data_IF_440369843658
#
_entry.id   IF_440369843658
#
_cell.length_a   1.000
_cell.length_b   1.000
_cell.length_c   1.000
_cell.angle_alpha   90.00
_cell.angle_beta   90.00
_cell.angle_gamma   90.00
#
_symmetry.space_group_name_H-M   'P 1'
#
loop_
_entity.id
_entity.type
_entity.pdbx_description
1 polymer ?
#
# COMPACT_ATOMS: atom_id res chain seq x y z
N UNK A 1 -14.41 18.66 46.02
CA UNK A 1 -15.54 18.60 44.90
C UNK A 1 -16.79 17.51 45.34
N UNK A 2 -17.17 16.67 45.72
CA UNK A 2 -18.57 15.71 45.66
C UNK A 2 -18.90 16.81 47.02
N UNK A 3 -17.95 16.60 47.85
CA UNK A 3 -18.59 17.25 49.18
C UNK A 3 -19.00 18.63 49.23
N UNK A 4 -18.14 19.40 48.72
CA UNK A 4 -18.87 20.65 48.61
C UNK A 4 -19.71 21.38 47.55
N UNK A 5 -20.23 20.30 46.37
CA UNK A 5 -21.84 19.96 46.21
C UNK A 5 -22.87 19.94 47.05
N UNK A 6 -22.10 19.02 47.84
CA UNK A 6 -23.68 18.33 48.57
C UNK A 6 -23.75 19.60 49.82
N UNK A 7 -22.63 20.47 50.22
CA UNK A 7 -23.00 21.21 51.22
C UNK A 7 -23.40 22.86 50.57
N UNK A 8 -23.12 23.09 49.13
CA UNK A 8 -23.61 23.91 48.09
C UNK A 8 -25.40 23.79 48.20
N UNK A 9 -25.61 22.65 47.77
CA UNK A 9 -27.09 21.98 47.77
C UNK A 9 -27.91 22.37 49.34
N UNK A 10 -27.15 21.65 50.01
CA UNK A 10 -28.28 21.78 51.59
C UNK A 10 -28.55 23.25 52.27
N UNK A 11 -27.42 24.17 51.89
CA UNK A 11 -27.44 25.98 52.16
C UNK A 11 -28.54 26.35 51.23
N UNK A 12 -29.01 25.81 50.01
CA UNK A 12 -29.60 26.43 49.38
C UNK A 12 -31.28 25.95 49.90
N UNK A 13 -31.50 24.24 50.12
CA UNK A 13 -32.54 24.39 50.43
C UNK A 13 -33.21 24.78 52.02
N UNK A 14 -32.04 24.81 53.12
CA UNK A 14 -32.18 26.25 54.16
C UNK A 14 -32.34 26.98 54.12
N UNK A 15 -32.40 27.69 53.02
CA UNK A 15 -32.89 29.26 52.75
C UNK A 15 -34.15 29.19 52.13
N UNK A 16 -34.38 28.60 51.26
CA UNK A 16 -35.68 28.14 50.47
C UNK A 16 -36.66 28.10 51.93
N UNK A 17 -36.94 27.21 52.64
CA UNK A 17 -37.17 27.09 53.95
C UNK A 17 -37.81 27.87 54.48
N UNK A 18 -36.67 29.06 55.06
CA UNK A 18 -36.42 30.10 56.05
C UNK A 18 -37.59 30.96 55.34
N UNK A 19 -37.24 31.14 53.94
CA UNK A 19 -38.27 32.29 53.75
C UNK A 19 -39.69 31.79 53.24
N UNK A 20 -40.15 30.41 53.08
CA UNK A 20 -41.75 29.87 53.19
C UNK A 20 -41.96 30.20 54.57
N UNK A 21 -41.22 29.90 55.82
CA UNK A 21 -41.86 30.50 57.00
C UNK A 21 -41.98 32.01 56.92
N UNK A 22 -40.93 32.46 56.63
CA UNK A 22 -41.13 34.54 57.14
C UNK A 22 -42.64 34.64 55.63
N UNK A 23 -42.97 33.92 54.84
CA UNK A 23 -44.17 34.15 53.97
C UNK A 23 -45.32 33.90 54.42
N UNK A 24 -45.27 32.39 55.42
CA UNK A 24 -46.23 32.23 56.60
C UNK A 24 -46.72 33.13 57.14
N UNK A 25 -45.95 34.09 57.94
CA UNK A 25 -46.13 35.01 58.89
C UNK A 25 -45.92 36.51 58.75
N UNK A 26 -47.17 36.90 58.08
CA UNK A 26 -47.09 38.28 57.99
C UNK A 26 -48.91 38.76 57.79
N UNK A 27 -49.38 40.34 58.06
CA UNK A 27 -50.29 40.03 58.85
C UNK A 27 -51.95 40.39 58.72
N UNK A 28 -52.89 40.60 59.31
CA UNK A 28 -54.50 40.27 59.17
C UNK A 28 -54.56 42.03 59.16
N UNK A 29 -55.36 42.86 58.82
CA UNK A 29 -55.44 44.16 58.59
C UNK A 29 -57.53 44.31 58.76
N UNK A 30 -57.56 45.20 58.96
CA UNK A 30 -59.24 45.52 60.23
C UNK A 30 -60.18 46.33 59.08
N UNK A 31 -61.04 45.62 59.48
CA UNK A 31 -62.52 46.74 59.54
C UNK A 31 -63.11 47.43 58.12
N UNK A 32 -64.28 46.67 57.60
CA UNK A 32 -65.39 47.86 57.17
C UNK A 32 -66.49 47.40 56.53
N UNK A 33 -67.85 47.39 57.39
CA UNK A 33 -68.94 47.16 57.15
C UNK A 33 -69.29 47.53 56.32
N UNK A 34 -70.70 47.49 54.70
CA UNK A 34 -71.71 48.25 54.71
C UNK A 34 -72.72 47.67 53.35
N UNK A 35 -73.31 46.73 53.46
CA UNK A 35 -74.49 46.96 52.96
C UNK A 35 -75.20 46.91 51.76
N UNK A 36 -75.43 46.31 50.81
CA UNK A 36 -76.71 46.70 49.65
C UNK A 36 -76.93 47.00 48.12
N UNK A 37 -76.60 45.75 47.08
CA UNK A 37 -77.43 45.52 45.94
C UNK A 37 -76.72 46.26 44.50
N UNK A 38 -77.03 45.46 43.43
CA UNK A 38 -76.06 45.76 42.11
C UNK A 38 -76.99 46.64 40.84
N UNK A 39 -76.19 46.54 39.54
CA UNK A 39 -77.17 47.20 38.41
C UNK A 39 -75.59 47.00 37.37
N UNK A 40 -76.26 47.04 35.79
CA UNK A 40 -75.28 46.31 34.68
C UNK A 40 -74.68 46.77 33.57
N UNK A 41 -73.94 46.61 33.10
CA UNK A 41 -73.37 47.15 31.48
C UNK A 41 -72.88 45.77 31.17
N UNK A 42 -72.76 46.58 29.37
CA UNK A 42 -73.29 45.93 28.35
C UNK A 42 -72.02 44.93 27.68
N UNK A 43 -72.26 43.45 26.74
CA UNK A 43 -71.24 42.58 26.74
C UNK A 43 -71.09 42.15 25.11
N UNK A 44 -70.98 43.00 24.36
CA UNK A 44 -71.29 42.31 22.87
C UNK A 44 -69.85 42.54 21.81
N UNK A 45 -69.10 43.42 22.06
CA UNK A 45 -67.58 44.04 21.55
C UNK A 45 -66.52 42.90 21.80
N UNK A 46 -66.92 42.18 23.30
CA UNK A 46 -65.85 41.16 23.86
C UNK A 46 -66.42 39.76 23.52
N UNK A 47 -67.01 39.31 23.01
CA UNK A 47 -67.82 38.21 22.51
C UNK A 47 -66.76 38.20 21.61
N UNK A 48 -66.56 38.86 20.52
CA UNK A 48 -66.30 38.43 18.72
C UNK A 48 -65.11 38.74 18.95
N UNK A 49 -64.28 39.25 19.70
CA UNK A 49 -62.64 39.02 19.91
C UNK A 49 -62.04 37.97 20.62
N UNK A 50 -62.92 37.56 21.65
CA UNK A 50 -63.00 36.42 22.39
C UNK A 50 -62.70 35.41 21.56
N UNK A 51 -63.42 34.93 20.42
CA UNK A 51 -63.89 34.02 19.71
C UNK A 51 -62.81 34.27 18.77
N UNK A 52 -62.07 34.97 18.03
CA UNK A 52 -60.94 34.83 17.65
C UNK A 52 -60.00 34.70 17.99
N UNK A 53 -59.61 34.93 19.37
CA UNK A 53 -58.28 34.69 20.33
C UNK A 53 -58.28 33.39 19.99
N UNK A 54 -59.81 32.62 20.72
CA UNK A 54 -59.71 31.16 21.18
C UNK A 54 -59.41 30.18 20.15
N UNK A 55 -60.29 30.42 18.66
CA UNK A 55 -59.58 29.55 17.95
C UNK A 55 -58.40 29.65 16.84
N UNK A 56 -57.45 30.65 17.61
CA UNK A 56 -56.06 30.74 16.95
C UNK A 56 -55.51 29.93 18.43
N UNK A 57 -55.74 29.76 19.68
CA UNK A 57 -55.23 28.97 20.19
C UNK A 57 -55.68 27.81 20.62
N UNK A 58 -56.55 27.12 20.13
CA UNK A 58 -57.26 25.90 19.74
C UNK A 58 -56.17 25.16 18.91
N UNK A 59 -55.78 26.16 17.32
CA UNK A 59 -54.66 26.25 16.59
C UNK A 59 -53.32 25.62 17.48
N UNK A 60 -52.74 26.52 18.34
CA UNK A 60 -51.67 26.19 18.69
C UNK A 60 -51.63 25.16 19.44
N UNK A 61 -52.47 24.72 20.72
CA UNK A 61 -52.89 23.68 21.66
C UNK A 61 -52.95 22.38 20.28
N UNK A 62 -53.27 22.35 19.21
CA UNK A 62 -53.44 21.18 18.27
C UNK A 62 -51.98 20.52 18.14
N UNK A 63 -50.99 22.27 17.71
CA UNK A 63 -49.42 21.98 17.31
C UNK A 63 -48.96 21.73 18.47
N UNK A 64 -48.89 22.08 19.61
CA UNK A 64 -48.29 21.69 20.96
C UNK A 64 -48.81 20.05 20.90
N UNK A 65 -49.99 19.35 21.03
CA UNK A 65 -50.48 18.44 21.02
C UNK A 65 -49.70 17.31 20.64
N UNK A 66 -49.40 17.83 18.70
CA UNK A 66 -48.31 17.27 17.90
C UNK A 66 -47.09 17.02 18.36
N UNK A 67 -46.72 18.40 18.89
CA UNK A 67 -45.13 18.32 19.22
C UNK A 67 -44.76 17.10 20.96
N UNK A 68 -45.78 17.03 21.69
CA UNK A 68 -45.56 16.32 22.18
C UNK A 68 -46.03 14.94 22.08
N UNK A 69 -46.62 14.70 21.28
CA UNK A 69 -46.53 13.14 20.77
C UNK A 69 -45.51 12.68 20.16
N UNK A 70 -44.82 14.03 19.01
CA UNK A 70 -43.67 13.46 18.39
C UNK A 70 -42.37 13.44 19.52
N UNK A 71 -42.00 14.20 20.25
CA UNK A 71 -40.96 14.36 21.55
C UNK A 71 -41.11 12.85 22.52
N UNK A 72 -42.39 12.17 23.41
CA UNK A 72 -42.76 11.22 23.33
C UNK A 72 -42.44 9.92 22.36
N UNK A 73 -42.06 9.97 21.79
CA UNK A 73 -41.77 8.90 19.80
C UNK A 73 -40.48 9.06 20.34
N UNK A 74 -39.96 10.38 20.20
CA UNK A 74 -38.11 10.61 20.46
C UNK A 74 -37.72 9.77 21.50
N UNK A 75 -38.07 10.46 22.46
CA UNK A 75 -37.98 9.79 23.94
C UNK A 75 -37.87 8.14 24.11
N UNK A 76 -38.82 7.76 23.56
CA UNK A 76 -39.14 6.01 23.25
C UNK A 76 -37.89 5.06 22.07
N UNK A 77 -37.63 5.85 21.21
CA UNK A 77 -36.66 5.01 20.54
C UNK A 77 -35.77 6.18 21.02
N UNK A 78 -34.70 6.53 21.74
CA UNK A 78 -33.55 6.89 22.56
C UNK A 78 -33.77 5.89 23.48
N UNK A 79 -34.22 5.58 23.95
CA UNK A 79 -34.27 4.56 25.37
C UNK A 79 -34.09 2.99 24.59
N UNK A 80 -34.90 2.67 23.69
CA UNK A 80 -34.76 1.55 22.86
C UNK A 80 -33.49 1.34 21.91
N UNK A 81 -33.02 2.45 21.90
CA UNK A 81 -31.76 2.31 21.13
C UNK A 81 -30.37 2.08 22.79
N UNK A 82 -30.74 3.18 23.44
CA UNK A 82 -29.17 2.95 24.70
C UNK A 82 -29.93 1.82 24.99
N UNK A 83 -30.66 1.28 25.49
CA UNK A 83 -30.59 -0.34 25.93
C UNK A 83 -30.13 -1.43 25.00
N UNK A 84 -30.80 -1.18 23.66
CA UNK A 84 -30.03 -2.25 22.58
C UNK A 84 -28.43 -2.00 22.82
N UNK A 85 -27.79 -1.05 22.93
CA UNK A 85 -26.24 -0.76 22.86
C UNK A 85 -25.86 -0.82 24.18
N UNK A 86 -26.12 -0.93 25.53
CA UNK A 86 -26.33 -1.54 26.35
C UNK A 86 -26.08 -3.38 26.29
N UNK A 87 -27.21 -3.79 25.82
CA UNK A 87 -27.04 -5.32 25.35
C UNK A 87 -25.85 -5.54 24.95
N UNK A 88 -25.38 -5.11 23.72
CA UNK A 88 -24.58 -4.80 22.85
C UNK A 88 -22.76 -4.95 23.27
N UNK A 89 -22.85 -4.31 24.30
CA UNK A 89 -21.50 -4.06 25.03
C UNK A 89 -21.70 -4.75 26.09
N UNK A 90 -22.35 -5.69 26.73
CA UNK A 90 -22.25 -7.09 27.46
C UNK A 90 -22.10 -7.86 26.90
N UNK A 91 -22.82 -7.82 25.42
CA UNK A 91 -22.72 -9.51 25.04
C UNK A 91 -20.77 -9.48 23.86
N UNK A 92 -20.26 -7.99 23.75
CA UNK A 92 -19.13 -7.77 23.43
C UNK A 92 -18.00 -8.05 24.68
N UNK A 93 -18.98 -7.45 25.69
CA UNK A 93 -17.99 -7.83 27.04
C UNK A 93 -17.61 -9.33 27.20
N UNK A 94 -19.11 -10.08 27.66
CA UNK A 94 -18.91 -11.21 27.17
C UNK A 94 -18.08 -12.86 26.51
N UNK A 95 -17.89 -11.68 25.21
CA UNK A 95 -17.27 -12.21 24.07
C UNK A 95 -15.63 -12.07 24.25
N UNK A 96 -15.27 -10.97 24.95
CA UNK A 96 -13.77 -10.61 25.34
C UNK A 96 -13.42 -11.59 26.52
N UNK A 97 -14.31 -11.96 27.59
CA UNK A 97 -13.49 -12.26 28.76
C UNK A 97 -13.38 -13.95 28.13
N UNK A 98 -14.29 -14.52 27.35
CA UNK A 98 -14.78 -15.75 27.01
C UNK A 98 -13.00 -15.93 25.89
N UNK A 99 -12.93 -15.07 24.75
CA UNK A 99 -11.27 -14.97 24.14
C UNK A 99 -10.16 -14.78 25.25
N UNK A 100 -10.48 -14.17 26.05
CA UNK A 100 -9.28 -13.85 27.09
C UNK A 100 -8.80 -15.36 27.46
N UNK A 101 -10.02 -16.23 28.67
CA UNK A 101 -9.78 -17.34 28.91
C UNK A 101 -9.27 -18.08 27.96
N UNK A 102 -9.88 -17.88 26.84
CA UNK A 102 -9.18 -19.03 24.97
C UNK A 102 -7.98 -18.79 25.20
N UNK A 103 -7.41 -17.36 25.27
CA UNK A 103 -5.62 -17.14 25.16
C UNK A 103 -5.18 -18.03 26.28
N UNK A 104 -5.66 -17.77 27.30
CA UNK A 104 -4.98 -17.95 28.42
C UNK A 104 -4.75 -19.94 28.88
N UNK A 105 -5.59 -20.08 28.08
CA UNK A 105 -6.11 -21.75 27.96
C UNK A 105 -4.79 -22.15 26.81
N UNK A 106 -4.80 -21.69 25.98
CA UNK A 106 -3.98 -21.74 25.00
C UNK A 106 -2.83 -21.45 25.15
N UNK A 107 -2.38 -20.60 25.71
CA UNK A 107 -1.37 -19.62 26.19
C UNK A 107 -0.36 -21.07 27.37
N UNK A 108 -1.12 -21.14 28.18
CA UNK A 108 -1.00 -22.73 29.40
C UNK A 108 -0.40 -23.37 28.31
N UNK A 109 -1.26 -23.95 27.60
CA UNK A 109 -0.95 -25.44 26.46
C UNK A 109 0.18 -25.10 25.81
N UNK A 110 0.43 -23.94 25.16
CA UNK A 110 2.08 -24.08 24.49
C UNK A 110 3.34 -23.98 25.71
N UNK A 111 2.81 -23.06 27.12
CA UNK A 111 3.94 -23.29 27.62
C UNK A 111 4.39 -24.98 28.35
N UNK A 112 2.99 -25.53 28.56
CA UNK A 112 3.25 -26.53 28.93
C UNK A 112 4.00 -27.36 28.03
N UNK A 113 3.96 -27.22 26.42
CA UNK A 113 4.51 -27.98 25.36
C UNK A 113 6.08 -27.40 25.45
N UNK A 114 6.30 -26.20 25.33
CA UNK A 114 7.51 -25.89 25.64
C UNK A 114 8.00 -25.91 26.91
N UNK A 115 7.93 -26.80 27.75
CA UNK A 115 8.48 -26.92 29.18
C UNK A 115 8.85 -28.36 29.35
N UNK A 116 7.36 -29.32 28.55
CA UNK A 116 7.84 -30.71 27.71
C UNK A 116 8.87 -30.90 26.69
N UNK A 117 9.21 -30.12 25.76
CA UNK A 117 10.42 -29.81 25.07
C UNK A 117 11.32 -30.15 25.35
N UNK A 118 11.54 -28.96 26.52
CA UNK A 118 12.33 -28.51 27.77
C UNK A 118 12.75 -29.59 28.28
N UNK A 119 12.22 -30.51 29.03
CA UNK A 119 12.16 -31.78 29.75
C UNK A 119 11.91 -33.38 28.91
N UNK A 120 12.38 -32.78 27.38
CA UNK A 120 12.54 -34.11 26.97
C UNK A 120 14.20 -34.75 27.36
N UNK A 121 14.33 -35.61 28.08
CA UNK A 121 15.49 -36.06 28.19
C UNK A 121 15.97 -36.36 27.34
N UNK A 122 17.74 -35.50 26.88
CA UNK A 122 18.30 -35.47 25.92
C UNK A 122 18.78 -37.05 25.40
N UNK A 123 17.97 -37.63 24.28
CA UNK A 123 18.08 -39.12 23.76
C UNK A 123 19.04 -39.11 23.32
N UNK A 124 20.05 -39.75 24.06
CA UNK A 124 21.72 -39.48 23.62
C UNK A 124 21.54 -39.11 22.67
N UNK A 125 21.86 -38.04 22.63
CA UNK A 125 22.54 -37.55 21.13
C UNK A 125 23.82 -37.88 21.56
N UNK A 126 24.15 -38.49 20.37
CA UNK A 126 25.20 -38.87 19.95
C UNK A 126 25.63 -37.71 19.44
N UNK A 127 26.11 -36.67 20.49
CA UNK A 127 26.34 -35.08 19.83
C UNK A 127 27.77 -35.94 18.75
N UNK A 128 27.80 -35.47 17.80
CA UNK A 128 29.04 -35.39 16.94
C UNK A 128 29.26 -33.42 17.32
N UNK A 129 29.77 -33.49 18.56
CA UNK A 129 30.18 -32.15 18.84
C UNK A 129 31.25 -32.25 17.17
N UNK A 130 30.58 -31.46 16.74
CA UNK A 130 31.83 -30.72 15.51
C UNK A 130 32.19 -29.24 16.31
N UNK A 131 33.55 -30.58 17.00
CA UNK A 131 34.71 -29.31 17.16
C UNK A 131 34.61 -28.67 16.37
N UNK A 132 35.10 -27.48 16.34
CA UNK A 132 35.94 -26.44 15.41
C UNK A 132 37.24 -27.02 15.03
N UNK A 133 37.78 -27.68 15.92
CA UNK A 133 39.01 -28.31 15.99
C UNK A 133 39.13 -29.53 15.61
N UNK A 134 37.95 -30.05 15.11
CA UNK A 134 37.67 -31.58 13.75
C UNK A 134 38.78 -31.47 12.67
N UNK A 135 39.82 -32.10 12.22
CA UNK A 135 40.75 -31.89 11.62
C UNK A 135 39.33 -31.93 9.88
N UNK A 136 38.35 -32.48 9.65
CA UNK A 136 37.89 -32.33 8.73
C UNK A 136 36.90 -31.03 8.23
N UNK A 137 36.72 -30.64 9.48
CA UNK A 137 36.05 -28.64 9.74
C UNK A 137 37.18 -28.01 8.39
N UNK A 138 38.31 -27.98 9.42
CA UNK A 138 39.29 -27.10 9.27
C UNK A 138 39.88 -28.00 7.61
N UNK A 139 39.93 -28.95 7.22
CA UNK A 139 40.22 -29.50 5.81
C UNK A 139 39.18 -28.88 4.68
N UNK A 140 38.05 -28.62 5.08
CA UNK A 140 36.58 -28.37 4.32
C UNK A 140 36.61 -27.18 4.36
N UNK A 141 37.23 -26.13 5.51
CA UNK A 141 37.48 -24.68 5.24
C UNK A 141 38.69 -24.41 4.44
N UNK A 142 39.68 -25.19 4.23
CA UNK A 142 40.97 -25.00 3.44
C UNK A 142 40.95 -25.22 2.02
N UNK A 143 39.39 -26.40 1.98
CA UNK A 143 39.19 -26.79 0.64
C UNK A 143 38.24 -26.28 -0.22
N UNK A 144 37.35 -25.42 0.51
CA UNK A 144 36.80 -23.84 -0.11
C UNK A 144 37.62 -22.59 -0.08
N UNK A 145 38.21 -22.38 0.92
CA UNK A 145 39.70 -21.20 0.50
C UNK A 145 40.18 -21.69 -0.58
N UNK A 146 40.79 -22.95 -0.84
CA UNK A 146 41.44 -22.89 -2.16
C UNK A 146 40.41 -23.46 -3.48
N UNK A 147 39.45 -23.68 -3.35
CA UNK A 147 38.12 -23.83 -4.28
C UNK A 147 38.25 -22.20 -4.95
N UNK A 148 37.66 -21.23 -4.11
CA UNK A 148 37.78 -19.44 -4.22
C UNK A 148 39.11 -19.64 -4.96
N UNK A 149 39.62 -19.78 -4.37
CA UNK A 149 41.19 -18.95 -5.06
C UNK A 149 41.22 -19.94 -6.52
N UNK A 150 41.39 -20.95 -6.66
CA UNK A 150 41.48 -21.82 -8.14
C UNK A 150 40.06 -20.95 -8.87
N UNK A 151 38.69 -20.93 -8.56
CA UNK A 151 37.97 -20.26 -9.27
C UNK A 151 38.35 -18.43 -9.55
N UNK A 152 38.88 -18.16 -8.43
CA UNK A 152 39.14 -16.46 -9.21
C UNK A 152 40.36 -16.51 -10.07
N UNK A 153 41.51 -17.61 -10.01
CA UNK A 153 42.51 -17.96 -10.80
C UNK A 153 42.46 -18.54 -12.31
N UNK A 154 41.45 -19.15 -12.41
CA UNK A 154 40.67 -19.72 -13.25
C UNK A 154 39.94 -18.55 -14.29
N UNK A 155 39.00 -17.80 -13.17
CA UNK A 155 38.50 -16.31 -14.22
C UNK A 155 39.09 -15.59 -15.06
N UNK A 156 40.04 -15.32 -14.07
CA UNK A 156 41.42 -14.64 -14.36
C UNK A 156 42.03 -15.22 -15.60
N UNK A 157 42.65 -16.17 -15.52
CA UNK A 157 43.29 -16.67 -16.81
C UNK A 157 42.28 -16.77 -17.96
N UNK A 158 41.44 -17.32 -17.41
CA UNK A 158 39.86 -17.43 -18.56
C UNK A 158 40.00 -15.86 -19.54
N UNK A 159 40.06 -14.87 -18.64
CA UNK A 159 39.93 -13.74 -18.69
C UNK A 159 40.89 -12.82 -19.61
N UNK A 160 42.05 -13.60 -19.31
CA UNK A 160 43.30 -13.06 -20.01
C UNK A 160 43.39 -14.12 -21.58
N UNK A 161 43.07 -14.99 -21.33
CA UNK A 161 43.17 -15.59 -22.77
C UNK A 161 41.79 -15.14 -23.56
N UNK A 162 40.87 -14.83 -23.07
CA UNK A 162 39.31 -14.09 -23.69
C UNK A 162 39.98 -12.49 -24.61
N UNK A 163 40.70 -11.54 -23.44
CA UNK A 163 41.70 -10.67 -24.00
C UNK A 163 42.66 -10.92 -25.38
N UNK A 164 43.38 -11.76 -25.07
CA UNK A 164 44.46 -12.05 -25.98
C UNK A 164 43.79 -12.48 -27.29
N UNK A 165 43.02 -13.69 -27.48
CA UNK A 165 42.25 -14.15 -28.61
C UNK A 165 40.83 -12.99 -29.63
N UNK A 166 40.69 -12.30 -28.70
CA UNK A 166 40.17 -10.65 -29.18
C UNK A 166 41.04 -10.34 -29.67
N UNK A 167 42.54 -9.72 -29.10
CA UNK A 167 43.14 -9.21 -30.14
C UNK A 167 44.13 -9.53 -31.37
N UNK A 168 44.30 -10.90 -30.83
CA UNK A 168 44.47 -11.36 -32.25
C UNK A 168 43.50 -11.55 -33.56
N UNK A 169 42.26 -11.61 -33.20
CA UNK A 169 41.36 -11.88 -34.08
C UNK A 169 40.96 -10.30 -34.86
N UNK A 170 40.82 -9.51 -33.78
CA UNK A 170 40.77 -7.91 -34.23
C UNK A 170 42.32 -7.87 -35.16
N UNK A 171 43.66 -7.92 -35.13
CA UNK A 171 44.94 -7.71 -35.27
C UNK A 171 44.11 -8.67 -37.02
N UNK A 172 44.46 -10.19 -37.38
CA UNK A 172 43.65 -10.84 -38.08
C UNK A 172 42.89 -9.87 -39.19
N UNK A 173 41.86 -9.79 -38.36
CA UNK A 173 40.30 -8.55 -38.98
C UNK A 173 41.33 -7.45 -39.52
N UNK A 174 41.69 -6.83 -39.19
CA UNK A 174 42.40 -5.79 -39.82
C UNK A 174 43.18 -5.69 -40.82
N UNK A 175 43.89 -6.76 -40.51
CA UNK A 175 44.85 -7.04 -41.94
C UNK A 175 44.17 -7.37 -42.94
N UNK A 176 42.87 -8.15 -43.10
CA UNK A 176 42.43 -8.54 -44.26
C UNK A 176 41.80 -7.24 -44.37
N UNK A 177 41.23 -6.43 -43.64
CA UNK A 177 41.02 -5.32 -44.62
C UNK A 177 41.90 -4.56 -45.04
N UNK A 178 43.28 -4.37 -44.87
CA UNK A 178 43.86 -3.52 -45.39
C UNK A 178 44.97 -4.40 -46.83
N UNK A 179 44.03 -4.18 -47.97
CA UNK A 179 44.37 -5.40 -48.89
C UNK A 179 45.68 -5.88 -48.99
N UNK A 180 46.40 -4.77 -49.44
CA UNK A 180 48.13 -5.52 -49.29
C UNK A 180 48.60 -5.55 -47.82
N UNK A 181 49.16 -6.50 -47.66
CA UNK A 181 49.98 -6.70 -45.93
C UNK A 181 51.23 -6.17 -46.12
N UNK A 182 51.34 -4.80 -46.66
CA UNK A 182 52.89 -4.12 -46.92
C UNK A 182 53.59 -3.72 -45.18
N UNK A 183 54.52 -4.53 -45.37
CA UNK A 183 55.74 -4.24 -44.04
C UNK A 183 55.07 -3.31 -43.10
N UNK A 184 54.60 -2.32 -43.43
CA UNK A 184 54.31 -0.27 -43.10
C UNK A 184 53.49 -1.09 -42.35
N UNK A 185 52.21 -1.53 -42.57
CA UNK A 185 50.94 -1.33 -42.19
C UNK A 185 51.33 -2.93 -41.20
N UNK A 186 51.57 -3.79 -41.30
CA UNK A 186 51.84 -4.64 -40.01
C UNK A 186 52.72 -4.09 -39.04
N UNK A 187 53.63 -3.36 -39.38
CA UNK A 187 54.30 -2.92 -38.43
C UNK A 187 53.84 -1.77 -37.54
N UNK A 188 52.81 -0.93 -38.07
CA UNK A 188 52.29 0.28 -37.50
C UNK A 188 51.00 -0.81 -36.58
N UNK A 189 50.55 -1.68 -36.97
CA UNK A 189 49.62 -2.48 -35.84
C UNK A 189 50.54 -2.97 -34.68
N UNK A 190 51.38 -3.45 -35.28
CA UNK A 190 52.23 -4.53 -34.16
C UNK A 190 52.47 -3.03 -32.81
N UNK A 191 53.28 -2.49 -33.77
CA UNK A 191 53.97 -1.56 -32.83
C UNK A 191 52.75 -0.60 -31.80
N UNK A 192 51.86 -0.29 -32.34
CA UNK A 192 50.68 0.18 -31.21
C UNK A 192 49.77 -1.04 -30.94
N UNK A 193 49.84 -2.22 -31.36
CA UNK A 193 48.74 -3.47 -30.35
C UNK A 193 49.84 -4.21 -28.98
N UNK A 194 51.31 -4.21 -29.24
CA UNK A 194 51.82 -4.51 -28.30
C UNK A 194 53.26 -4.10 -27.75
N UNK A 195 53.76 -3.39 -28.66
CA UNK A 195 54.86 -2.15 -28.01
C UNK A 195 54.48 -0.96 -27.36
N UNK A 196 53.85 -0.40 -27.52
CA UNK A 196 53.44 1.26 -27.29
C UNK A 196 51.83 1.04 -27.88
N UNK A 197 51.32 0.38 -26.90
CA UNK A 197 49.89 -0.03 -26.38
C UNK A 197 49.08 1.12 -26.60
N UNK A 198 48.32 2.16 -27.51
CA UNK A 198 47.51 3.26 -27.39
C UNK A 198 45.88 2.12 -27.45
N UNK A 199 44.90 2.55 -26.76
CA UNK A 199 43.76 2.07 -26.45
C UNK A 199 43.11 2.41 -27.71
N UNK A 200 43.25 4.30 -27.93
CA UNK A 200 42.46 4.99 -28.96
C UNK A 200 42.71 4.51 -30.30
N UNK A 201 44.30 4.36 -31.02
CA UNK A 201 44.36 3.55 -32.12
C UNK A 201 43.51 1.98 -31.82
N UNK A 202 43.71 1.23 -31.14
CA UNK A 202 42.69 0.12 -31.44
C UNK A 202 41.68 0.24 -31.53
N UNK A 203 40.90 1.17 -30.65
CA UNK A 203 39.41 1.39 -30.74
C UNK A 203 39.30 1.83 -32.27
N UNK A 204 40.10 2.99 -32.61
CA UNK A 204 40.24 3.12 -34.30
C UNK A 204 39.85 2.26 -35.30
N UNK A 205 40.99 1.21 -34.95
CA UNK A 205 41.31 -0.06 -36.01
C UNK A 205 39.91 -0.90 -35.81
N UNK A 206 39.25 -1.15 -34.48
CA UNK A 206 38.09 -1.83 -34.43
C UNK A 206 36.83 -1.21 -34.77
N UNK A 207 36.61 0.29 -34.86
CA UNK A 207 35.61 0.60 -35.22
C UNK A 207 35.69 0.54 -37.34
N UNK A 208 37.57 0.98 -38.13
CA UNK A 208 37.41 0.87 -39.43
C UNK A 208 37.26 -0.49 -39.59
N UNK A 209 37.52 -1.82 -39.03
CA UNK A 209 37.25 -2.90 -39.51
C UNK A 209 35.68 -3.65 -39.50
N UNK A 210 34.77 -2.52 -38.36
CA UNK A 210 33.52 -2.55 -38.26
C UNK A 210 32.41 -2.54 -39.59
N UNK A 211 33.13 -1.32 -39.45
CA UNK A 211 32.30 -0.54 -40.83
C UNK A 211 32.81 -0.97 -42.09
N UNK A 212 34.43 -1.74 -42.49
CA UNK A 212 34.68 -2.29 -43.77
C UNK A 212 33.54 -3.60 -43.78
N UNK A 213 33.62 -4.48 -42.78
CA UNK A 213 32.71 -5.82 -42.48
C UNK A 213 31.08 -5.45 -42.95
N UNK A 214 30.99 -4.29 -41.91
CA UNK A 214 29.27 -3.98 -42.89
C UNK A 214 28.90 -3.43 -44.12
N UNK A 215 30.18 -2.54 -44.56
CA UNK A 215 30.01 -2.59 -45.93
C UNK A 215 30.05 -3.94 -47.15
N UNK A 216 30.98 -4.63 -46.82
CA UNK A 216 31.22 -6.02 -47.60
C UNK A 216 29.97 -6.87 -47.24
N UNK A 217 29.22 -6.81 -46.05
CA UNK A 217 28.14 -7.36 -45.74
C UNK A 217 26.66 -7.27 -46.73
N UNK A 218 26.63 -5.43 -46.64
CA UNK A 218 25.68 -5.06 -47.53
C UNK A 218 26.04 -4.93 -48.54
N UNK A 219 27.19 -5.30 -49.28
CA UNK A 219 27.31 -5.32 -50.67
C UNK A 219 27.06 -6.70 -51.45
N UNK A 220 27.01 -7.62 -50.30
CA UNK A 220 27.01 -9.12 -50.75
C UNK A 220 25.29 -8.97 -50.85
N UNK A 221 24.95 -9.11 -49.76
CA UNK A 221 23.23 -8.71 -49.44
C UNK A 221 22.85 -7.80 -50.62
N UNK A 222 22.94 -6.75 -51.53
CA UNK A 222 22.24 -5.83 -52.68
C UNK A 222 23.34 -6.67 -54.13
N UNK A 223 24.34 -7.81 -53.71
CA UNK A 223 24.17 -8.63 -55.06
C UNK A 223 23.33 -9.42 -54.91
N UNK A 224 22.87 -10.28 -54.10
CA UNK A 224 21.94 -11.17 -53.82
C UNK A 224 20.58 -10.97 -54.54
N UNK A 225 20.34 -10.00 -53.35
CA UNK A 225 19.16 -9.25 -53.98
C UNK A 225 19.04 -8.93 -55.63
N UNK A 226 19.63 -8.38 -56.04
CA UNK A 226 19.63 -7.92 -57.76
C UNK A 226 19.78 -9.09 -58.07
N UNK A 227 20.58 -10.32 -57.58
CA UNK A 227 20.44 -11.52 -58.92
C UNK A 227 19.10 -12.36 -58.55
N UNK A 228 18.51 -11.81 -57.21
CA UNK A 228 16.98 -12.53 -57.68
C UNK A 228 15.96 -11.79 -58.15
N UNK A 229 15.99 -10.26 -58.14
CA UNK A 229 15.54 -9.33 -58.89
C UNK A 229 15.22 -9.45 -60.61
N UNK A 230 16.56 -9.61 -60.52
CA UNK A 230 16.44 -10.31 -62.64
C UNK A 230 16.52 -11.51 -63.25
N UNK A 231 16.08 -12.57 -61.67
CA UNK A 231 15.66 -13.82 -61.66
C UNK A 231 14.29 -14.15 -62.33
N UNK A 232 13.26 -12.73 -61.07
CA UNK A 232 12.22 -12.71 -61.21
C UNK A 232 11.58 -11.79 -62.57
N UNK A 233 12.69 -11.17 -62.99
CA UNK A 233 12.00 -9.91 -63.92
C UNK A 233 12.33 -11.04 -65.32
N UNK A 234 13.16 -11.67 -65.65
CA UNK A 234 12.99 -12.81 -66.58
C UNK A 234 12.07 -13.46 -66.54
N UNK A 235 11.88 -13.95 -65.58
CA UNK A 235 10.14 -15.24 -65.67
C UNK A 235 9.22 -14.77 -65.89
N UNK A 236 9.06 -13.32 -65.67
CA UNK A 236 7.62 -12.80 -65.97
C UNK A 236 7.66 -12.21 -67.33
N UNK A 237 8.72 -11.65 -68.05
CA UNK A 237 8.98 -11.40 -69.21
C UNK A 237 8.96 -12.42 -69.73
N UNK A 238 8.88 -13.83 -69.24
CA UNK A 238 9.25 -14.95 -70.41
C UNK A 238 7.55 -15.02 -70.50
N UNK A 239 6.93 -15.18 -69.33
CA UNK A 239 5.23 -15.38 -68.72
C UNK A 239 4.60 -14.22 -69.75
N UNK A 240 4.79 -12.97 -70.06
CA UNK A 240 4.28 -12.42 -70.42
C UNK A 240 4.45 -12.81 -72.19
N UNK A 241 5.85 -12.31 -72.52
CA UNK A 241 5.68 -13.18 -73.91
C UNK A 241 5.25 -14.31 -74.67
N UNK A 242 4.84 -15.36 -73.93
CA UNK A 242 4.02 -16.56 -73.74
C UNK A 242 2.14 -16.09 -74.15
N UNK A 243 2.13 -15.10 -73.09
CA UNK A 243 0.59 -14.76 -73.47
C UNK A 243 0.73 -13.97 -74.81
N UNK A 244 1.43 -13.07 -75.19
CA UNK A 244 1.37 -12.12 -76.58
C UNK A 244 1.56 -13.18 -77.66
N UNK A 245 2.32 -14.17 -77.48
CA UNK A 245 1.98 -15.54 -78.55
C UNK A 245 0.63 -15.97 -79.05
N UNK A 246 0.07 -16.10 -77.41
CA UNK A 246 -1.48 -16.96 -77.38
C UNK A 246 -2.22 -15.86 -78.40
N UNK A 247 -2.30 -14.64 -77.94
CA UNK A 247 -3.50 -13.36 -78.18
C UNK A 247 -3.14 -13.38 -80.02
N UNK A 248 -1.57 -13.55 -80.56
CA UNK A 248 -1.52 -13.34 -81.70
C UNK A 248 -1.85 -14.39 -82.65
N UNK A 249 -2.34 -15.08 -82.31
CA UNK A 249 -2.83 -16.87 -83.07
C UNK A 249 -4.14 -16.70 -82.90
#
# INVERSE_FOLDING_TARGET
MKEELLEAIYGTVERLEQKVDELSASPKNAGAETVLSPASIDTSKLEKAILSVSAKEEETIGKMAKLREAICIYIDLTKKEASKDEQRCKLLFDTINQMKQELNTTSKVVQDKLHAMGSIPQKNVVTHRFEPTSKYVLLFIGGLALFLVISIWGNLTQWREHKNWEEADLKYRALKMVLPSDDQNIRYIEKHFSVCRDEKVIDDVRSRVAVYEDSIFRYHKMVEIAAYKDSLARKLTNESNEIKRLIKK
#
